data_IF_734962369843
#
_entry.id   IF_734962369843
#
_cell.length_a   1.000
_cell.length_b   1.000
_cell.length_c   1.000
_cell.angle_alpha   90.00
_cell.angle_beta   90.00
_cell.angle_gamma   90.00
#
_symmetry.space_group_name_H-M   'P 1'
#
loop_
_entity.id
_entity.type
_entity.pdbx_description
1 polymer ?
#
# COMPACT_ATOMS: atom_id res chain seq x y z
N UNK A 1 -10.67 -19.71 -8.64
CA UNK A 1 -10.68 -20.01 -7.55
C UNK A 1 -10.72 -18.92 -6.93
N UNK A 2 -9.21 -18.00 -6.65
CA UNK A 2 -9.10 -17.18 -5.52
C UNK A 2 -9.81 -16.19 -5.40
N UNK A 3 -10.67 -15.31 -6.18
CA UNK A 3 -11.70 -14.19 -6.27
C UNK A 3 -13.26 -14.87 -5.81
N UNK A 4 -13.06 -16.23 -5.67
CA UNK A 4 -14.49 -16.39 -4.68
C UNK A 4 -14.23 -16.22 -3.27
N UNK A 5 -12.77 -16.51 -2.78
CA UNK A 5 -12.55 -16.25 -1.67
C UNK A 5 -12.98 -14.83 -1.11
N UNK A 6 -12.61 -13.96 -2.01
CA UNK A 6 -12.61 -12.45 -1.61
C UNK A 6 -13.87 -12.01 -1.94
N UNK A 7 -14.79 -12.64 -2.20
CA UNK A 7 -16.06 -11.81 -2.52
C UNK A 7 -16.76 -10.77 -1.02
N UNK A 8 -16.64 -11.78 0.05
CA UNK A 8 -16.59 -10.95 1.12
C UNK A 8 -16.04 -9.89 1.43
N UNK A 9 -17.01 -8.51 2.51
CA UNK A 9 -15.80 -7.57 2.01
C UNK A 9 -15.07 -7.59 3.34
N UNK A 10 -15.36 -8.38 4.10
CA UNK A 10 -14.31 -8.63 5.51
C UNK A 10 -12.90 -9.28 4.85
N UNK A 11 -13.36 -10.41 3.89
CA UNK A 11 -12.25 -11.10 3.34
C UNK A 11 -11.27 -10.38 2.72
N UNK A 12 -12.17 -9.70 1.76
CA UNK A 12 -10.94 -8.51 0.96
C UNK A 12 -10.35 -7.82 1.77
N UNK A 13 -10.76 -6.97 2.75
CA UNK A 13 -10.22 -5.99 3.18
C UNK A 13 -9.26 -6.86 4.72
N UNK A 14 -9.06 -7.65 4.94
CA UNK A 14 -8.40 -8.87 5.80
C UNK A 14 -7.05 -8.82 4.70
N UNK A 15 -7.34 -9.56 3.52
CA UNK A 15 -6.20 -9.88 2.55
C UNK A 15 -5.99 -8.73 2.17
N UNK A 16 -5.93 -7.49 1.56
CA UNK A 16 -5.25 -6.34 1.37
C UNK A 16 -4.39 -5.72 2.70
N UNK A 17 -4.69 -5.66 4.35
CA UNK A 17 -3.97 -5.93 5.07
C UNK A 17 -2.26 -6.65 4.99
N UNK A 18 -3.27 -8.09 4.82
CA UNK A 18 -2.39 -9.47 5.20
C UNK A 18 -1.11 -8.90 3.82
N UNK A 19 -1.60 -8.86 2.87
CA UNK A 19 -1.36 -8.94 1.58
C UNK A 19 0.11 -7.41 1.87
N UNK A 20 -0.52 -6.57 2.59
CA UNK A 20 0.42 -4.98 2.95
C UNK A 20 1.23 -5.22 3.41
N UNK A 21 1.31 -5.50 4.86
CA UNK A 21 2.21 -6.26 5.77
C UNK A 21 3.26 -7.34 5.16
N UNK A 22 2.70 -8.53 3.97
CA UNK A 22 3.66 -9.30 3.82
C UNK A 22 4.67 -8.61 2.59
N UNK A 23 3.61 -7.47 2.17
CA UNK A 23 4.45 -6.41 0.59
C UNK A 23 5.95 -5.87 1.29
N UNK A 24 5.36 -5.27 2.57
CA UNK A 24 6.73 -4.42 3.18
C UNK A 24 7.75 -5.32 3.79
N UNK A 25 7.93 -6.84 4.23
CA UNK A 25 8.62 -7.81 4.46
C UNK A 25 9.96 -7.82 3.41
N UNK A 26 9.56 -7.42 2.16
CA UNK A 26 10.21 -7.37 0.35
C UNK A 26 11.63 -6.02 1.03
N UNK A 27 11.19 -4.98 2.25
CA UNK A 27 12.05 -3.87 2.59
C UNK A 27 13.02 -4.29 3.64
N UNK A 28 14.23 -3.66 3.92
CA UNK A 28 14.38 -3.67 4.80
C UNK A 28 13.99 -3.60 6.29
N UNK A 29 14.33 -4.09 7.34
CA UNK A 29 15.63 -4.73 7.41
C UNK A 29 15.20 -6.76 6.78
N UNK A 30 14.08 -6.84 6.36
CA UNK A 30 13.93 -8.02 6.29
C UNK A 30 14.24 -8.69 5.05
N UNK A 31 14.11 -8.05 3.76
CA UNK A 31 14.98 -8.36 2.69
C UNK A 31 13.81 -9.41 1.73
N UNK A 32 13.04 -9.80 2.36
CA UNK A 32 12.21 -10.96 1.75
C UNK A 32 11.11 -10.79 0.43
N UNK A 33 12.31 -9.98 -0.32
CA UNK A 33 11.65 -9.48 -1.83
C UNK A 33 10.23 -10.74 -2.75
N UNK A 34 10.72 -11.75 -2.18
CA UNK A 34 9.60 -12.33 -2.95
C UNK A 34 8.33 -12.45 -2.68
N UNK A 35 8.21 -12.42 -1.31
CA UNK A 35 6.82 -12.01 -0.60
C UNK A 35 6.20 -10.92 -0.79
N UNK A 36 6.82 -9.44 -1.87
CA UNK A 36 6.29 -8.51 -2.16
C UNK A 36 5.71 -8.67 -3.28
N UNK A 37 6.78 -9.75 -3.77
CA UNK A 37 6.18 -10.06 -5.81
C UNK A 37 5.09 -10.88 -5.85
N UNK A 38 4.94 -12.01 -4.68
CA UNK A 38 3.48 -12.56 -4.40
C UNK A 38 2.63 -11.94 -3.98
N UNK A 39 2.61 -10.76 -2.92
CA UNK A 39 1.69 -9.70 -3.02
C UNK A 39 0.88 -8.86 -3.77
N UNK A 40 1.63 -8.35 -4.94
CA UNK A 40 1.88 -7.67 -6.13
C UNK A 40 0.89 -8.81 -6.70
N UNK A 41 1.40 -9.36 -7.14
CA UNK A 41 0.64 -10.69 -8.34
C UNK A 41 -1.11 -10.58 -8.02
N UNK A 42 -1.25 -10.88 -6.80
CA UNK A 42 -1.98 -10.81 -6.20
C UNK A 42 -3.44 -9.38 -5.81
N UNK A 43 -2.83 -8.08 -6.21
CA UNK A 43 -3.40 -7.00 -6.67
C UNK A 43 -4.40 -6.87 -7.77
N UNK A 44 -4.30 -7.60 -8.87
CA UNK A 44 -5.37 -7.28 -9.67
C UNK A 44 -6.55 -8.49 -9.44
N UNK A 45 -6.41 -9.87 -7.93
CA UNK A 45 -7.64 -10.21 -7.58
C UNK A 45 -8.39 -9.42 -6.58
N UNK A 46 -7.76 -8.48 -5.96
CA UNK A 46 -8.20 -7.69 -5.02
C UNK A 46 -8.78 -6.72 -5.52
N UNK A 47 -8.43 -6.31 -6.79
CA UNK A 47 -9.39 -4.96 -7.33
C UNK A 47 -10.54 -5.86 -8.26
N UNK A 48 -10.51 -7.16 -8.62
CA UNK A 48 -11.44 -7.50 -9.15
C UNK A 48 -12.86 -7.73 -7.96
N UNK A 49 -12.19 -8.45 -6.87
CA UNK A 49 -13.16 -8.16 -5.94
C UNK A 49 -13.79 -7.12 -5.52
N UNK A 50 -13.20 -6.08 -5.78
CA UNK A 50 -14.56 -4.69 -5.45
C UNK A 50 -14.49 -4.23 -6.98
N UNK A 51 -16.78 -4.31 -6.86
CA UNK A 51 -17.35 -3.96 -7.51
C UNK A 51 -17.46 -2.32 -7.90
N UNK A 52 -17.47 -1.76 -6.93
CA UNK A 52 -17.43 -0.23 -6.87
C UNK A 52 -16.12 0.46 -7.05
N UNK A 53 -15.99 1.66 -7.74
CA UNK A 53 -14.80 2.51 -7.34
C UNK A 53 -14.20 2.86 -5.96
N UNK A 54 -15.38 2.80 -4.97
CA UNK A 54 -15.12 3.26 -3.67
C UNK A 54 -14.60 1.93 -2.56
N UNK A 55 -15.23 0.60 -3.49
CA UNK A 55 -14.04 -0.66 -2.59
C UNK A 55 -13.21 -0.64 -3.19
N UNK A 56 -12.75 -0.05 -4.63
CA UNK A 56 -10.94 -0.06 -5.26
C UNK A 56 -9.99 0.43 -4.25
N UNK A 57 -10.60 2.17 -3.87
CA UNK A 57 -10.12 3.01 -3.06
C UNK A 57 -9.76 2.34 -1.84
N UNK A 58 -10.79 2.01 -0.50
CA UNK A 58 -10.84 1.35 0.13
C UNK A 58 -10.02 0.23 0.57
N UNK A 59 -9.79 -0.82 -0.55
CA UNK A 59 -8.89 -1.98 -0.50
C UNK A 59 -7.67 -1.41 -0.96
N UNK A 60 -6.87 -0.34 -2.03
CA UNK A 60 -5.83 -0.03 -2.04
C UNK A 60 -5.17 0.88 -1.35
N UNK A 61 -5.78 1.71 0.05
CA UNK A 61 -5.42 2.55 1.13
C UNK A 61 -5.46 1.74 1.91
N UNK A 62 -6.39 0.37 1.99
CA UNK A 62 -6.01 -0.53 3.40
C UNK A 62 -4.62 -1.43 3.16
N UNK A 63 -4.31 -1.43 1.64
CA UNK A 63 -2.93 -2.32 1.30
C UNK A 63 -1.98 -1.43 1.23
N UNK A 64 -1.93 -0.29 1.38
CA UNK A 64 -1.10 0.80 1.22
C UNK A 64 -0.83 0.82 2.80
N UNK A 65 -2.10 0.88 3.51
CA UNK A 65 -1.58 1.60 4.90
C UNK A 65 -0.40 0.53 5.94
N UNK A 66 -1.23 -0.83 5.38
CA UNK A 66 -0.74 -1.64 6.29
C UNK A 66 0.67 -2.20 5.80
N UNK A 67 0.88 -1.56 4.36
CA UNK A 67 2.36 -1.75 4.18
C UNK A 67 2.98 -0.84 4.67
N UNK A 68 2.74 0.64 4.36
CA UNK A 68 3.24 1.90 5.12
C UNK A 68 3.75 1.63 6.75
N UNK A 69 2.38 1.34 7.19
CA UNK A 69 2.96 1.24 8.38
C UNK A 69 3.99 0.51 9.43
N UNK A 70 4.21 -0.97 8.52
CA UNK A 70 5.31 -1.84 8.69
C UNK A 70 6.93 -0.87 8.22
N UNK A 71 6.43 -0.53 7.15
CA UNK A 71 7.76 -0.13 6.35
C UNK A 71 8.59 0.88 6.57
N UNK A 72 7.43 2.15 7.76
CA UNK A 72 7.90 3.60 8.25
C UNK A 72 7.70 2.99 9.46
N UNK A 73 7.95 2.00 10.77
CA UNK A 73 7.37 1.95 11.68
C UNK A 73 8.86 2.70 12.50
N UNK A 74 9.60 2.80 12.35
CA UNK A 74 10.90 3.81 12.68
C UNK A 74 10.81 4.61 12.53
N UNK A 75 9.99 5.62 11.97
CA UNK A 75 9.78 7.00 12.23
C UNK A 75 9.70 7.19 13.65
N UNK A 76 9.04 6.17 14.50
CA UNK A 76 8.65 6.23 15.75
C UNK A 76 9.94 6.57 16.31
N UNK A 77 11.05 6.08 16.32
CA UNK A 77 12.40 6.77 16.89
C UNK A 77 12.56 7.75 17.21
N UNK A 78 13.01 9.01 16.05
CA UNK A 78 13.37 10.11 16.67
C UNK A 78 12.32 10.47 18.16
N UNK A 79 11.21 10.32 17.55
CA UNK A 79 10.37 10.59 18.80
C UNK A 79 10.60 10.10 20.24
N UNK A 80 11.56 9.23 20.20
CA UNK A 80 11.69 8.82 21.46
C UNK A 80 12.78 9.00 22.25
N UNK A 81 13.74 10.38 21.59
CA UNK A 81 15.10 10.76 21.82
C UNK A 81 14.55 12.12 23.09
N UNK A 82 13.49 12.30 22.92
CA UNK A 82 12.76 13.27 24.31
C UNK A 82 11.86 13.04 24.51
N UNK A 83 11.14 11.63 24.68
CA UNK A 83 9.86 10.97 24.92
C UNK A 83 8.80 11.65 25.86
N UNK A 84 9.48 12.11 26.95
CA UNK A 84 8.83 13.23 28.12
C UNK A 84 8.13 14.62 26.87
N UNK A 85 8.73 14.85 26.02
CA UNK A 85 8.72 15.96 25.38
C UNK A 85 7.60 15.60 24.15
N UNK A 86 7.78 14.54 23.15
CA UNK A 86 7.26 14.29 22.16
C UNK A 86 6.79 12.57 22.04
N UNK A 87 6.97 12.40 22.61
CA UNK A 87 6.45 10.29 22.56
C UNK A 87 4.96 10.44 21.86
N UNK A 88 4.05 11.10 22.86
CA UNK A 88 3.03 11.46 22.91
C UNK A 88 2.69 11.34 21.01
N UNK A 89 3.38 12.11 20.31
CA UNK A 89 3.08 12.24 18.69
C UNK A 89 3.39 11.09 17.92
N UNK A 90 3.70 10.16 18.35
CA UNK A 90 5.03 8.94 17.73
C UNK A 90 4.04 8.18 17.25
N UNK A 91 2.61 7.77 17.64
CA UNK A 91 1.24 6.85 17.25
C UNK A 91 0.68 7.64 16.22
N UNK A 92 0.26 9.34 15.93
CA UNK A 92 -0.50 9.94 15.11
C UNK A 92 0.65 10.08 14.19
N UNK A 93 1.97 10.29 14.26
CA UNK A 93 3.07 10.41 13.02
C UNK A 93 2.88 9.84 12.17
N UNK A 94 2.93 8.19 12.66
CA UNK A 94 2.96 6.89 12.29
C UNK A 94 1.77 6.43 11.48
N UNK A 95 0.66 6.67 12.27
CA UNK A 95 -0.94 6.17 11.17
C UNK A 95 -1.21 7.56 10.74
N UNK A 96 -1.01 9.14 10.46
CA UNK A 96 -1.44 9.65 9.63
C UNK A 96 -0.06 9.80 8.74
N UNK A 97 1.38 9.27 8.83
CA UNK A 97 2.05 9.34 7.51
C UNK A 97 1.50 8.03 6.73
N UNK A 98 1.02 6.58 7.37
CA UNK A 98 1.07 5.60 6.47
C UNK A 98 -0.36 5.81 5.72
N UNK A 99 -1.37 6.15 6.79
CA UNK A 99 -2.64 6.40 6.11
C UNK A 99 -2.76 7.54 5.03
N UNK A 100 -1.94 8.32 5.21
CA UNK A 100 -1.79 9.71 3.87
C UNK A 100 -1.00 9.46 3.00
N UNK A 101 -0.05 8.74 2.91
CA UNK A 101 0.77 7.91 1.61
C UNK A 101 0.41 7.33 1.02
N UNK A 102 -0.61 6.38 1.48
CA UNK A 102 -1.25 5.13 1.23
C UNK A 102 -2.56 5.64 0.51
N UNK A 103 -2.77 7.07 0.48
CA UNK A 103 -4.50 7.76 -0.42
C UNK A 103 -3.70 7.97 -1.92
N UNK A 104 -2.30 7.70 -2.17
CA UNK A 104 -1.97 7.82 -3.67
C UNK A 104 -2.58 6.24 -4.12
N UNK A 105 -2.24 5.28 -3.16
CA UNK A 105 -1.95 3.71 -3.61
C UNK A 105 -3.97 3.47 -3.77
N UNK A 106 -4.59 4.29 -2.60
CA UNK A 106 -6.07 4.12 -3.12
C UNK A 106 -6.77 4.96 -4.57
N UNK A 107 -6.11 6.10 -5.00
CA UNK A 107 -6.62 7.02 -5.78
C UNK A 107 -5.72 6.21 -6.97
N UNK A 108 -5.04 5.23 -6.97
CA UNK A 108 -4.28 4.63 -7.77
C UNK A 108 -5.81 3.04 -8.62
N UNK A 109 -6.25 2.48 -7.59
CA UNK A 109 -7.08 1.30 -7.23
C UNK A 109 -8.48 2.03 -7.63
N UNK A 110 -8.95 3.07 -7.46
CA UNK A 110 -9.87 3.58 -7.79
C UNK A 110 -9.70 4.42 -8.96
N UNK A 111 -8.83 4.83 -9.56
CA UNK A 111 -8.77 5.32 -10.93
C UNK A 111 -9.05 3.74 -11.87
N UNK A 112 -8.64 2.95 -11.61
CA UNK A 112 -8.48 1.21 -12.36
C UNK A 112 -9.93 0.98 -12.29
N UNK A 113 -10.08 1.01 -11.22
CA UNK A 113 -11.65 0.72 -10.76
C UNK A 113 -12.47 1.42 -11.51
N UNK A 114 -12.68 2.46 -11.80
CA UNK A 114 -13.58 3.40 -12.37
C UNK A 114 -13.26 3.63 -13.87
N UNK A 115 -12.08 3.34 -14.25
CA UNK A 115 -11.94 3.71 -16.20
C UNK A 115 -11.88 2.13 -16.44
N UNK A 116 -11.75 1.36 -15.95
CA UNK A 116 -12.20 -0.45 -16.65
C UNK A 116 -13.18 -1.54 -15.48
N UNK A 117 -14.18 -2.27 -16.00
CA UNK A 117 -14.16 -3.25 -15.29
C UNK A 117 -13.97 -4.27 -15.05
N UNK A 118 -13.49 -4.86 -16.13
CA UNK A 118 -13.11 -6.24 -15.81
C UNK A 118 -11.34 -6.41 -16.94
N UNK A 119 -10.81 -7.68 -16.93
CA UNK A 119 -9.89 -8.02 -17.77
C UNK A 119 -8.25 -7.03 -17.97
N UNK A 120 -7.47 -7.80 -18.71
CA UNK A 120 -6.20 -7.12 -18.85
C UNK A 120 -6.33 -6.02 -18.53
N UNK A 121 -7.25 -4.55 -19.35
CA UNK A 121 -7.29 -3.79 -19.21
C UNK A 121 -7.11 -2.78 -17.74
N UNK A 122 -7.78 -3.34 -17.30
CA UNK A 122 -8.01 -3.20 -15.57
C UNK A 122 -6.66 -3.64 -14.62
N UNK A 123 -5.64 -4.79 -15.32
CA UNK A 123 -4.69 -4.81 -14.57
C UNK A 123 -3.84 -3.24 -15.36
N UNK A 124 -3.23 -3.14 -16.67
CA UNK A 124 -2.94 -2.33 -16.73
C UNK A 124 -3.27 -0.87 -16.74
N UNK A 125 -4.27 -0.62 -16.41
CA UNK A 125 -4.65 0.68 -15.65
C UNK A 125 -4.47 0.49 -13.80
N UNK A 126 -4.61 -0.22 -14.11
CA UNK A 126 -3.70 0.14 -12.27
C UNK A 126 -2.41 -0.03 -12.02
N UNK A 127 -1.40 -0.66 -12.90
CA UNK A 127 0.07 -0.51 -13.18
C UNK A 127 0.53 1.12 -13.88
N UNK A 128 -0.26 1.75 -14.60
CA UNK A 128 -0.03 2.90 -14.82
C UNK A 128 -0.07 3.99 -13.89
N UNK A 129 -1.68 3.13 -12.90
CA UNK A 129 -1.88 4.69 -11.95
C UNK A 129 -1.30 4.65 -11.30
N UNK A 130 -1.11 3.00 -10.94
CA UNK A 130 0.04 3.19 -9.43
C UNK A 130 1.58 4.09 -9.88
N UNK A 131 1.72 3.63 -11.40
CA UNK A 131 3.41 4.24 -11.34
C UNK A 131 3.11 6.39 -11.25
N UNK A 132 2.09 7.00 -11.89
CA UNK A 132 1.58 7.96 -10.88
C UNK A 132 1.41 8.26 -10.11
N UNK A 133 0.52 7.32 -9.45
CA UNK A 133 0.74 7.74 -7.64
C UNK A 133 1.83 7.72 -6.78
N UNK A 134 3.36 7.01 -7.44
CA UNK A 134 4.55 6.41 -6.81
C UNK A 134 5.13 8.20 -7.24
N UNK A 135 4.83 8.09 -8.61
CA UNK A 135 5.60 9.75 -9.15
C UNK A 135 5.00 11.10 -7.88
N UNK A 136 3.81 11.31 -8.34
CA UNK A 136 3.11 11.82 -7.80
C UNK A 136 3.69 12.11 -6.22
N UNK A 137 3.38 10.58 -5.01
CA UNK A 137 3.95 11.14 -4.06
C UNK A 137 5.64 11.52 -3.72
N UNK A 138 6.27 11.17 -4.88
CA UNK A 138 7.82 11.45 -4.92
C UNK A 138 8.07 12.89 -5.24
N UNK A 139 6.88 13.79 -5.62
CA UNK A 139 7.22 15.16 -5.57
C UNK A 139 6.03 16.09 -5.08
N UNK A 140 4.87 15.66 -4.86
CA UNK A 140 3.78 16.53 -4.24
C UNK A 140 3.53 16.50 -2.74
N UNK A 141 3.69 17.76 -2.04
CA UNK A 141 4.06 18.51 -0.67
C UNK A 141 5.45 18.30 -0.20
N UNK A 142 6.56 18.45 -1.33
CA UNK A 142 8.22 18.38 -1.45
C UNK A 142 8.60 17.13 -1.45
N UNK A 143 7.75 16.14 -1.61
CA UNK A 143 8.15 14.79 -1.75
C UNK A 143 8.19 13.84 -0.52
N UNK A 144 8.00 12.25 -0.65
CA UNK A 144 8.31 11.73 0.36
C UNK A 144 8.55 9.95 -0.06
N UNK A 145 9.55 9.77 -1.25
CA UNK A 145 9.85 8.62 -2.00
C UNK A 145 10.04 7.41 -0.86
N UNK A 146 10.20 7.41 0.20
CA UNK A 146 10.64 6.32 0.94
C UNK A 146 9.43 5.28 0.52
N UNK A 147 10.03 3.99 0.97
CA UNK A 147 9.77 2.63 1.31
C UNK A 147 8.45 2.34 -0.60
N UNK A 148 9.60 2.70 -1.22
CA UNK A 148 9.17 2.67 -2.56
C UNK A 148 9.39 1.16 -3.30
N UNK A 149 8.26 0.66 -4.01
CA UNK A 149 8.20 -0.99 -4.11
C UNK A 149 9.61 -1.53 -5.07
N UNK A 150 10.27 -0.47 -6.01
CA UNK A 150 11.09 -0.90 -6.51
C UNK A 150 12.52 -1.00 -5.44
N UNK A 151 12.73 -0.74 -4.49
CA UNK A 151 13.54 -0.63 -3.26
C UNK A 151 14.30 -1.98 -2.39
N UNK A 152 13.06 -3.02 -2.65
CA UNK A 152 13.13 -4.72 -2.34
C UNK A 152 14.51 -5.37 -2.63
N UNK A 153 14.69 -4.83 -4.03
CA UNK A 153 16.50 -5.35 -4.25
C UNK A 153 17.59 -4.76 -4.12
N UNK A 154 17.30 -3.81 -3.20
CA UNK A 154 18.81 -2.95 -2.51
C UNK A 154 19.75 -3.97 -1.74
N UNK A 155 20.74 -4.29 -2.36
CA UNK A 155 21.52 -5.01 -1.73
C UNK A 155 21.47 -6.55 -1.54
N UNK A 156 20.39 -6.96 -2.63
CA UNK A 156 20.08 -8.95 -2.93
C UNK A 156 21.53 -8.45 -4.47
#
# INVERSE_FOLDING_TARGET
>A
MIAGLLQGRPARLGAAVLLGLAAALGLAPFGLWPLTLLALACLPALLAAAPRPAQGFVTGWLFGTSYFALALAWIVEPFMVDVARHGWMAPFALVFMSGGLALFWGAAFWGAARLARRGGARIALLAGAWTLAEFARAYLFTGFPWAAPGQIWVGT
#
